data_IF_955747985504
#
_entry.id   IF_955747985504
#
_cell.length_a   1.000
_cell.length_b   1.000
_cell.length_c   1.000
_cell.angle_alpha   90.00
_cell.angle_beta   90.00
_cell.angle_gamma   90.00
#
_symmetry.space_group_name_H-M   'P 1'
#
loop_
_entity.id
_entity.type
_entity.pdbx_description
1 polymer ?
#
# COMPACT_ATOMS: atom_id res chain seq x y z
N UNK A 1 15.87 6.44 -75.15
CA UNK A 1 16.20 4.82 -74.49
C UNK A 1 15.87 5.80 -72.85
N UNK A 2 15.32 5.84 -72.01
CA UNK A 2 14.70 6.27 -70.87
C UNK A 2 15.28 5.43 -70.03
N UNK A 3 16.89 5.51 -69.32
CA UNK A 3 17.50 5.14 -68.06
C UNK A 3 16.37 5.04 -66.72
N UNK A 4 15.70 3.61 -66.74
CA UNK A 4 15.14 3.60 -64.98
C UNK A 4 16.34 3.73 -63.62
N UNK A 5 16.38 4.68 -63.04
CA UNK A 5 17.60 5.45 -61.95
C UNK A 5 16.55 5.01 -60.29
N UNK A 6 16.05 4.25 -60.00
CA UNK A 6 15.26 4.07 -58.93
C UNK A 6 15.13 3.11 -58.37
N UNK A 7 15.44 2.70 -57.65
CA UNK A 7 15.40 1.30 -56.78
C UNK A 7 16.05 1.52 -55.14
N UNK A 8 17.67 1.89 -55.19
CA UNK A 8 18.27 2.10 -54.42
C UNK A 8 18.28 2.91 -53.36
N UNK A 9 17.95 4.43 -53.57
CA UNK A 9 17.80 5.13 -52.79
C UNK A 9 16.58 4.70 -51.95
N UNK A 10 15.47 4.72 -52.57
CA UNK A 10 14.11 4.27 -52.08
C UNK A 10 13.96 3.21 -50.83
N UNK A 11 14.77 2.15 -50.98
CA UNK A 11 15.16 0.85 -50.19
C UNK A 11 16.19 1.56 -48.93
N UNK A 12 17.11 2.33 -49.44
CA UNK A 12 18.05 2.95 -48.17
C UNK A 12 17.00 4.02 -47.57
N UNK A 13 16.40 4.90 -48.03
CA UNK A 13 15.38 5.31 -47.39
C UNK A 13 14.33 4.80 -46.01
N UNK A 14 14.11 4.09 -46.52
CA UNK A 14 12.83 2.78 -45.93
C UNK A 14 13.93 2.11 -45.30
N UNK A 15 15.19 1.71 -44.69
CA UNK A 15 15.58 1.32 -43.74
C UNK A 15 16.50 2.16 -42.87
N UNK A 16 16.30 3.34 -43.08
CA UNK A 16 16.78 4.58 -42.48
C UNK A 16 15.45 4.77 -41.58
N UNK A 17 14.38 4.78 -42.01
CA UNK A 17 13.16 5.29 -41.69
C UNK A 17 12.82 3.71 -40.67
N UNK A 18 12.92 2.87 -41.10
CA UNK A 18 12.60 1.54 -39.74
C UNK A 18 13.75 1.68 -39.05
N UNK A 19 14.60 1.91 -38.42
CA UNK A 19 15.68 2.45 -37.95
C UNK A 19 15.70 3.28 -37.19
N UNK A 20 15.43 4.27 -37.40
CA UNK A 20 14.52 5.67 -36.37
C UNK A 20 13.63 5.42 -35.84
N UNK A 21 12.17 4.49 -36.24
CA UNK A 21 11.41 3.88 -35.85
C UNK A 21 11.65 3.16 -34.31
N UNK A 22 12.86 1.72 -34.65
CA UNK A 22 12.78 1.47 -33.41
C UNK A 22 13.55 2.48 -32.45
N UNK A 23 13.97 3.48 -32.77
CA UNK A 23 14.50 4.61 -31.67
C UNK A 23 13.30 5.55 -30.52
N UNK A 24 12.09 5.31 -31.62
CA UNK A 24 10.94 6.07 -31.20
C UNK A 24 9.71 5.00 -30.70
N UNK A 25 10.44 3.65 -30.31
CA UNK A 25 9.47 3.43 -29.45
C UNK A 25 10.06 3.79 -27.85
N UNK A 26 9.14 3.52 -27.30
CA UNK A 26 9.67 3.88 -25.71
C UNK A 26 9.63 2.45 -25.22
N UNK A 27 10.36 2.00 -24.37
CA UNK A 27 10.73 0.93 -24.17
C UNK A 27 10.05 0.35 -23.56
N UNK A 28 8.86 -0.73 -24.28
CA UNK A 28 7.67 -1.16 -23.31
C UNK A 28 8.69 -2.41 -22.69
N UNK A 29 8.56 -1.94 -20.97
CA UNK A 29 8.82 -3.38 -20.42
C UNK A 29 10.11 -3.47 -20.44
N UNK A 30 10.56 -2.66 -19.01
CA UNK A 30 11.37 -2.97 -18.10
C UNK A 30 11.74 -2.07 -17.39
N UNK A 31 10.95 -1.62 -16.52
CA UNK A 31 10.89 -0.94 -15.11
C UNK A 31 11.58 -1.78 -14.02
N UNK A 32 13.07 -1.20 -14.16
CA UNK A 32 13.84 -2.13 -13.40
C UNK A 32 12.99 -1.42 -11.69
N UNK A 33 12.86 -3.04 -11.21
CA UNK A 33 11.69 -2.92 -9.46
C UNK A 33 12.69 -2.09 -9.19
N UNK A 34 12.28 -1.14 -8.24
CA UNK A 34 12.67 -0.72 -7.42
C UNK A 34 13.49 -1.42 -6.16
N UNK A 35 14.04 -0.90 -5.40
CA UNK A 35 15.25 -2.11 -4.17
C UNK A 35 14.55 -2.58 -3.50
N UNK A 36 13.78 -3.54 -2.59
CA UNK A 36 13.08 -4.32 -1.76
C UNK A 36 13.91 -5.02 -0.95
N UNK A 37 13.96 -4.66 0.29
CA UNK A 37 13.36 -3.42 1.06
C UNK A 37 13.43 -2.06 0.66
N UNK A 38 12.85 -1.29 0.66
CA UNK A 38 13.17 0.62 0.02
C UNK A 38 14.14 1.30 0.88
N UNK A 39 14.92 1.42 0.48
CA UNK A 39 15.94 2.49 1.23
C UNK A 39 15.31 3.63 2.17
N UNK A 40 15.93 3.78 3.00
CA UNK A 40 15.87 4.76 4.13
C UNK A 40 15.28 6.06 3.29
N UNK A 41 16.25 6.55 2.77
CA UNK A 41 15.79 7.88 1.62
C UNK A 41 14.15 7.99 0.75
N UNK A 42 14.09 6.67 0.25
CA UNK A 42 13.06 6.59 -0.23
C UNK A 42 11.97 6.46 0.51
N UNK A 43 11.72 5.84 1.65
CA UNK A 43 10.69 5.68 2.74
C UNK A 43 10.52 7.27 2.89
N UNK A 44 11.77 8.18 3.31
CA UNK A 44 11.60 9.60 4.16
C UNK A 44 11.03 10.32 2.36
N UNK A 45 11.46 10.26 1.29
CA UNK A 45 11.15 10.96 0.39
C UNK A 45 9.59 10.41 0.24
N UNK A 46 9.32 9.60 0.04
CA UNK A 46 7.62 9.26 -0.14
C UNK A 46 6.50 10.01 1.61
N UNK A 47 7.29 9.43 2.41
CA UNK A 47 6.49 10.08 3.19
C UNK A 47 6.26 11.98 3.35
N UNK A 48 7.41 12.14 3.46
CA UNK A 48 7.23 13.98 2.98
C UNK A 48 6.40 14.43 1.98
N UNK A 49 6.45 13.83 1.07
CA UNK A 49 5.46 14.02 -0.15
C UNK A 49 3.49 14.08 0.32
N UNK A 50 3.34 13.49 1.71
CA UNK A 50 2.29 13.43 2.25
C UNK A 50 2.19 13.92 3.43
N UNK A 51 3.05 14.75 3.48
CA UNK A 51 3.69 15.28 4.92
C UNK A 51 3.53 14.82 6.30
N UNK A 52 4.26 13.96 5.99
CA UNK A 52 4.49 13.07 7.23
C UNK A 52 6.31 12.94 7.27
N UNK A 53 6.41 12.59 8.60
CA UNK A 53 7.75 12.25 8.94
C UNK A 53 8.26 11.44 9.52
N UNK A 54 9.26 10.75 8.85
CA UNK A 54 10.22 9.56 9.19
C UNK A 54 10.86 9.68 10.79
N UNK A 55 10.88 8.93 11.44
CA UNK A 55 11.49 8.70 12.44
C UNK A 55 13.19 7.76 12.70
N UNK A 56 14.03 8.29 12.17
CA UNK A 56 15.08 7.58 11.57
C UNK A 56 15.66 6.38 12.77
N UNK A 57 15.47 6.94 14.36
CA UNK A 57 15.98 6.42 15.86
C UNK A 57 15.10 5.27 15.64
N UNK A 58 14.11 5.62 15.21
CA UNK A 58 12.89 3.97 15.63
C UNK A 58 13.08 3.60 14.42
N UNK A 59 13.57 3.88 13.09
CA UNK A 59 14.07 2.35 12.51
C UNK A 59 14.99 0.99 13.22
N UNK A 60 14.55 -0.17 12.82
CA UNK A 60 14.74 -1.54 13.05
C UNK A 60 15.27 -1.73 12.00
N UNK A 61 16.41 -2.12 12.39
CA UNK A 61 16.91 -3.46 11.01
C UNK A 61 16.66 -5.06 11.81
N UNK A 62 15.60 -5.84 11.36
CA UNK A 62 15.29 -6.89 12.27
C UNK A 62 16.17 -8.28 11.83
N UNK A 63 16.48 -8.28 10.37
CA UNK A 63 17.29 -9.11 9.56
C UNK A 63 17.57 -8.31 8.19
N UNK A 64 18.37 -9.01 7.40
CA UNK A 64 19.61 -8.25 6.12
C UNK A 64 18.01 -7.75 5.40
N UNK A 65 17.38 -8.73 5.11
CA UNK A 65 15.94 -8.87 3.93
C UNK A 65 14.76 -8.16 5.01
N UNK A 66 14.34 -7.45 6.19
CA UNK A 66 13.25 -6.99 6.59
C UNK A 66 13.73 -5.72 7.83
N UNK A 67 12.84 -4.54 7.67
CA UNK A 67 13.35 -3.36 8.13
C UNK A 67 12.18 -2.76 8.26
N UNK A 68 11.93 -2.03 9.99
CA UNK A 68 10.88 -1.76 10.31
C UNK A 68 11.02 -0.49 10.59
N UNK A 69 10.12 1.07 9.85
CA UNK A 69 9.91 1.98 9.57
C UNK A 69 9.39 3.14 11.03
N UNK A 70 9.41 4.07 11.28
CA UNK A 70 8.38 4.45 12.02
C UNK A 70 7.86 5.53 11.56
N UNK A 71 7.01 6.33 10.85
CA UNK A 71 6.52 7.58 10.62
C UNK A 71 5.89 8.14 11.77
N UNK A 72 5.71 9.48 11.53
CA UNK A 72 4.34 10.18 12.52
C UNK A 72 3.85 11.14 11.18
N UNK A 73 3.06 10.65 11.69
CA UNK A 73 1.76 12.16 10.58
C UNK A 73 1.32 13.29 11.97
N UNK A 74 1.19 14.26 10.92
CA UNK A 74 0.45 15.38 12.03
C UNK A 74 -0.99 15.52 12.51
N UNK A 75 -1.47 14.09 12.90
CA UNK A 75 -2.58 14.24 12.96
C UNK A 75 -3.31 13.00 14.30
N UNK A 76 -1.94 13.46 14.88
CA UNK A 76 -1.50 11.92 16.55
C UNK A 76 -1.55 10.50 15.70
N UNK A 77 -1.64 10.05 14.53
CA UNK A 77 -0.85 9.06 14.25
C UNK A 77 -0.04 8.85 14.32
N UNK A 78 0.00 7.38 14.53
CA UNK A 78 1.87 6.69 14.55
C UNK A 78 1.21 5.66 13.52
N UNK A 79 2.35 5.38 12.82
CA UNK A 79 2.48 4.44 11.36
C UNK A 79 3.86 3.37 11.79
N UNK A 80 3.77 2.09 11.67
CA UNK A 80 4.39 1.17 11.81
C UNK A 80 5.17 0.88 9.95
N UNK A 81 5.87 0.52 9.68
CA UNK A 81 5.94 0.58 8.19
C UNK A 81 6.87 -0.70 8.13
N UNK A 82 6.13 -1.81 7.82
CA UNK A 82 7.57 -2.98 7.53
C UNK A 82 7.88 -3.61 6.24
N UNK A 83 8.56 -3.37 6.02
CA UNK A 83 9.40 -4.22 4.26
C UNK A 83 10.20 -5.63 4.60
N UNK A 84 9.82 -6.82 4.18
CA UNK A 84 10.32 -7.47 4.15
C UNK A 84 10.77 -8.34 2.83
N UNK A 85 11.64 -9.33 2.79
CA UNK A 85 11.65 -10.24 1.18
C UNK A 85 11.52 -11.47 2.29
N UNK A 86 10.44 -12.34 2.17
CA UNK A 86 10.60 -13.62 2.78
C UNK A 86 10.64 -14.40 1.97
N UNK A 87 11.52 -15.57 1.84
CA UNK A 87 11.41 -16.59 0.59
C UNK A 87 11.14 -16.03 -0.69
N UNK A 88 12.25 -15.05 -0.77
CA UNK A 88 12.42 -14.16 -2.12
C UNK A 88 11.50 -13.19 -2.92
N UNK A 89 9.93 -13.46 -1.82
CA UNK A 89 8.73 -12.61 -2.15
C UNK A 89 8.75 -11.35 -1.24
N UNK A 90 8.56 -10.36 -2.00
CA UNK A 90 8.05 -8.87 -1.35
C UNK A 90 7.07 -9.14 -0.39
N UNK A 91 7.34 -8.25 0.55
CA UNK A 91 5.92 -8.20 1.77
C UNK A 91 6.19 -6.71 2.12
N UNK A 92 5.26 -5.95 2.44
CA UNK A 92 5.10 -5.02 3.10
C UNK A 92 3.80 -4.90 3.61
N UNK A 93 3.84 -3.92 5.44
CA UNK A 93 2.95 -4.49 6.19
C UNK A 93 2.46 -2.83 6.62
N UNK A 94 2.16 -1.66 6.61
CA UNK A 94 1.89 -0.86 7.31
C UNK A 94 0.74 -1.16 8.13
N UNK A 95 0.76 0.22 9.35
CA UNK A 95 0.32 -0.51 10.51
C UNK A 95 -0.39 1.24 10.98
N UNK A 96 -1.30 1.78 10.68
CA UNK A 96 -1.54 2.77 11.41
C UNK A 96 -2.76 3.05 12.51
N UNK A 97 -1.48 3.78 13.81
CA UNK A 97 -2.69 3.59 15.07
C UNK A 97 -2.54 5.03 15.64
N UNK A 98 -3.86 5.22 16.06
CA UNK A 98 -4.72 6.78 16.57
C UNK A 98 -5.73 5.91 17.74
N UNK A 99 -5.48 6.80 18.81
CA UNK A 99 -5.55 6.33 20.48
C UNK A 99 -6.25 7.66 21.00
N UNK A 100 -7.00 7.58 22.05
CA UNK A 100 -7.53 8.96 23.05
C UNK A 100 -8.35 9.62 21.91
N UNK A 101 -9.05 8.96 20.78
CA UNK A 101 -10.23 9.92 19.88
C UNK A 101 -11.16 10.22 20.97
N UNK A 102 -11.92 10.90 20.72
CA UNK A 102 -12.91 12.01 21.30
C UNK A 102 -14.21 10.92 21.16
N UNK A 103 -14.64 10.38 19.62
CA UNK A 103 -15.37 10.26 19.32
C UNK A 103 -15.01 8.72 18.50
N UNK A 104 -16.34 8.26 18.12
CA UNK A 104 -16.39 6.76 17.68
C UNK A 104 -15.95 7.53 16.20
N UNK A 105 -14.75 6.70 15.62
CA UNK A 105 -14.13 6.74 14.43
C UNK A 105 -15.21 6.22 13.30
N UNK A 106 -15.21 6.62 12.04
CA UNK A 106 -16.23 6.06 11.41
C UNK A 106 -15.05 5.95 10.29
N UNK A 107 -15.25 4.70 9.47
CA UNK A 107 -14.54 4.71 8.24
C UNK A 107 -15.02 5.11 7.01
N UNK A 108 -14.30 5.37 6.61
CA UNK A 108 -14.00 6.61 4.89
C UNK A 108 -12.61 5.74 4.10
N UNK A 109 -12.82 5.47 2.93
CA UNK A 109 -11.92 5.45 1.97
C UNK A 109 -11.18 6.76 1.91
N UNK A 110 -11.41 8.02 2.20
CA UNK A 110 -10.56 9.32 1.57
C UNK A 110 -9.91 8.93 3.01
N UNK A 111 -10.08 9.07 4.13
CA UNK A 111 -9.12 9.13 4.72
C UNK A 111 -7.66 8.90 5.12
N UNK A 112 -7.96 7.20 4.55
CA UNK A 112 -7.07 6.45 4.45
C UNK A 112 -5.99 6.07 3.16
N UNK A 113 -6.27 7.51 2.03
CA UNK A 113 -5.84 7.64 0.61
C UNK A 113 -4.26 7.94 1.06
N UNK A 114 -3.58 8.66 1.71
CA UNK A 114 -2.67 8.63 1.79
C UNK A 114 -1.46 7.77 2.49
N UNK A 115 -2.31 6.94 3.71
CA UNK A 115 -1.71 5.46 3.78
C UNK A 115 -1.77 4.51 2.91
N UNK A 116 -3.05 4.59 1.87
CA UNK A 116 -2.56 3.57 0.56
C UNK A 116 -1.87 3.99 -0.54
N UNK A 117 -1.37 4.88 -0.66
CA UNK A 117 -0.47 6.06 -1.68
C UNK A 117 1.11 5.50 -1.31
N UNK A 118 1.04 5.47 0.04
CA UNK A 118 2.49 5.42 0.38
C UNK A 118 3.16 3.53 0.35
N UNK A 119 2.22 2.89 1.05
CA UNK A 119 2.58 1.37 0.47
C UNK A 119 2.35 1.39 -1.03
N UNK A 120 1.34 2.02 -2.10
CA UNK A 120 1.89 2.27 -3.69
C UNK A 120 3.04 2.29 -4.02
N UNK A 121 3.40 3.17 -3.27
CA UNK A 121 4.60 3.79 -4.06
C UNK A 121 5.92 3.14 -3.70
N UNK A 122 6.19 2.48 -2.16
CA UNK A 122 7.00 2.07 -1.46
C UNK A 122 7.23 0.63 -2.21
N UNK A 123 6.04 -0.24 -2.64
CA UNK A 123 6.20 -1.62 -3.14
C UNK A 123 6.42 -1.53 -4.55
N UNK A 124 5.59 -0.34 -4.87
CA UNK A 124 6.22 -0.08 -6.46
C UNK A 124 5.38 -1.11 -7.48
N UNK A 125 5.19 -1.19 -8.54
CA UNK A 125 4.70 -2.02 -9.95
C UNK A 125 3.42 -1.60 -10.21
N UNK A 126 2.21 -0.86 -9.52
CA UNK A 126 1.39 -0.19 -9.77
C UNK A 126 1.31 1.17 -10.72
N UNK A 127 0.43 1.20 -11.35
CA UNK A 127 0.19 2.41 -11.92
C UNK A 127 -0.45 3.73 -10.61
N UNK A 128 -0.13 4.67 -11.17
CA UNK A 128 -0.57 5.88 -9.86
C UNK A 128 -1.63 5.99 -10.19
N UNK A 129 -1.72 5.76 -8.35
CA UNK A 129 -3.25 5.43 -8.08
C UNK A 129 -4.31 4.27 -7.94
N UNK A 130 -3.49 3.05 -8.65
CA UNK A 130 -4.46 2.16 -9.24
C UNK A 130 -4.66 0.93 -7.84
N UNK A 131 -4.12 1.08 -6.92
CA UNK A 131 -4.40 0.71 -5.44
C UNK A 131 -5.84 1.27 -4.54
N UNK A 132 -5.19 2.91 -4.38
CA UNK A 132 -6.60 2.83 -4.11
C UNK A 132 -7.76 3.07 -4.59
N UNK A 133 -8.09 3.43 -5.87
CA UNK A 133 -8.77 3.42 -7.21
C UNK A 133 -9.98 1.67 -7.16
N UNK A 134 -8.76 1.21 -6.92
CA UNK A 134 -9.32 -0.13 -6.73
C UNK A 134 -10.18 -0.60 -5.46
N UNK A 135 -9.20 0.08 -4.15
CA UNK A 135 -9.80 -0.25 -3.09
C UNK A 135 -11.29 0.79 -2.92
N UNK A 136 -10.99 1.61 -2.86
CA UNK A 136 -12.18 2.08 -2.68
C UNK A 136 -13.44 1.98 -3.27
N UNK A 137 -13.59 1.31 -4.75
CA UNK A 137 -14.23 0.59 -5.06
C UNK A 137 -15.01 -0.63 -4.54
N UNK A 138 -14.55 -1.16 -3.21
CA UNK A 138 -15.29 -2.02 -3.19
C UNK A 138 -16.27 -1.56 -1.62
N UNK A 139 -16.65 -2.19 -1.62
CA UNK A 139 -18.38 -2.26 -0.52
C UNK A 139 -17.67 -1.66 0.74
N UNK A 140 -18.05 -0.84 1.65
CA UNK A 140 -17.58 -1.14 3.25
C UNK A 140 -18.63 -2.24 4.05
N UNK A 141 -18.18 -3.67 4.41
CA UNK A 141 -19.06 -4.03 5.15
C UNK A 141 -19.53 -3.71 6.59
N UNK A 142 -20.54 -4.60 6.89
CA UNK A 142 -20.45 -4.21 8.50
C UNK A 142 -19.41 -4.50 9.12
N UNK A 143 -19.30 -3.86 10.26
CA UNK A 143 -17.87 -4.37 11.46
C UNK A 143 -18.43 -5.89 11.74
N UNK A 144 -17.54 -6.36 12.16
CA UNK A 144 -17.71 -8.05 12.87
C UNK A 144 -17.04 -8.15 14.30
N UNK A 145 -17.62 -8.49 15.37
CA UNK A 145 -16.90 -9.00 16.24
C UNK A 145 -15.89 -10.09 15.83
N UNK A 146 -14.20 -9.84 16.24
CA UNK A 146 -13.31 -10.38 15.90
C UNK A 146 -13.45 -11.52 17.10
N UNK A 147 -14.20 -11.76 18.03
CA UNK A 147 -14.38 -13.14 18.46
C UNK A 147 -15.39 -14.04 18.15
N UNK A 148 -16.48 -13.65 17.25
CA UNK A 148 -17.24 -14.35 17.46
C UNK A 148 -17.81 -14.53 15.60
N UNK A 149 -17.12 -13.70 14.55
CA UNK A 149 -17.15 -13.16 13.15
C UNK A 149 -18.36 -12.83 12.82
N UNK A 150 -19.74 -12.85 14.06
CA UNK A 150 -21.11 -12.16 13.69
C UNK A 150 -21.26 -10.42 13.60
N UNK A 151 -21.54 -9.81 13.13
CA UNK A 151 -22.12 -8.46 13.32
C UNK A 151 -22.01 -8.00 14.43
N UNK A 152 -21.17 -6.94 14.42
CA UNK A 152 -20.96 -6.06 15.92
C UNK A 152 -22.48 -5.39 16.06
N UNK A 153 -23.08 -5.29 17.34
CA UNK A 153 -24.06 -4.90 17.84
C UNK A 153 -23.87 -3.35 18.14
N UNK A 154 -22.51 -2.97 18.70
CA UNK A 154 -21.66 -2.33 19.35
C UNK A 154 -21.07 -1.01 18.42
N UNK A 155 -20.97 -1.53 16.86
CA UNK A 155 -19.90 -1.47 15.65
C UNK A 155 -18.58 -1.32 16.12
N UNK A 156 -18.42 -1.65 17.04
CA UNK A 156 -16.62 -2.04 17.92
C UNK A 156 -16.47 -3.35 16.46
N UNK A 157 -15.53 -3.56 16.20
CA UNK A 157 -15.42 -4.54 15.35
C UNK A 157 -13.86 -4.39 14.51
N UNK A 158 -13.83 -5.39 13.43
CA UNK A 158 -13.24 -5.20 12.17
C UNK A 158 -13.84 -5.27 11.14
N UNK A 159 -13.33 -4.57 9.65
CA UNK A 159 -13.94 -5.13 8.56
C UNK A 159 -12.62 -5.28 7.77
N UNK A 160 -12.51 -5.81 6.50
CA UNK A 160 -11.50 -6.27 6.08
C UNK A 160 -11.57 -6.54 4.40
N UNK A 161 -10.73 -6.24 3.81
CA UNK A 161 -10.89 -6.49 2.49
C UNK A 161 -9.55 -6.82 1.36
N UNK A 162 -10.06 -7.63 0.41
CA UNK A 162 -8.98 -8.00 0.34
C UNK A 162 -8.97 -7.69 -1.47
N UNK A 163 -7.79 -7.78 -2.28
CA UNK A 163 -7.87 -7.40 -3.77
C UNK A 163 -6.71 -8.17 -4.46
N UNK A 164 -6.73 -8.55 -5.23
CA UNK A 164 -5.78 -8.84 -6.67
C UNK A 164 -5.17 -8.20 -7.60
N UNK A 165 -4.19 -7.76 -8.01
CA UNK A 165 -3.36 -6.59 -8.56
C UNK A 165 -2.30 -8.04 -9.49
N UNK A 166 -1.94 -7.39 -10.54
CA UNK A 166 -0.58 -7.81 -11.42
C UNK A 166 0.59 -7.56 -10.56
N UNK A 167 0.72 -6.42 -9.74
CA UNK A 167 2.09 -5.99 -9.15
C UNK A 167 1.79 -6.94 -7.36
N UNK A 168 0.49 -7.42 -6.98
CA UNK A 168 0.66 -7.69 -5.34
C UNK A 168 -0.75 -8.04 -5.20
N UNK A 169 -0.79 -8.97 -4.27
CA UNK A 169 -2.34 -9.41 -4.08
C UNK A 169 -1.95 -8.41 -2.43
N UNK A 170 -3.20 -7.52 -2.50
CA UNK A 170 -3.68 -6.68 -0.99
C UNK A 170 -4.77 -7.17 0.07
N UNK A 171 -4.63 -7.09 0.99
CA UNK A 171 -5.15 -7.51 2.33
C UNK A 171 -5.39 -5.98 3.16
N UNK A 172 -6.53 -5.67 3.28
CA UNK A 172 -7.08 -4.23 4.19
C UNK A 172 -7.92 -4.91 5.11
N UNK A 173 -7.31 -4.23 6.89
CA UNK A 173 -8.33 -4.08 7.68
C UNK A 173 -8.24 -3.41 8.53
N UNK A 174 -9.02 -2.72 8.74
CA UNK A 174 -9.51 -1.69 9.73
C UNK A 174 -10.27 -2.36 10.87
N UNK A 175 -10.00 -1.84 12.08
CA UNK A 175 -10.58 -2.23 13.16
C UNK A 175 -10.88 -0.54 14.26
N UNK A 176 -12.15 -0.91 14.84
CA UNK A 176 -12.60 0.49 15.70
C UNK A 176 -13.17 -0.47 16.71
N UNK A 177 -12.20 0.18 18.63
CA UNK A 177 -12.24 -0.36 19.56
C UNK A 177 -12.80 0.27 20.59
N UNK A 178 -12.96 0.52 22.03
CA UNK A 178 -13.05 1.42 23.04
C UNK A 178 -11.72 1.17 23.57
N UNK A 179 -11.10 2.57 24.01
CA UNK A 179 -9.76 2.94 24.28
C UNK A 179 -9.92 2.54 25.71
N UNK A 180 -10.28 3.32 26.60
CA UNK A 180 -10.17 3.38 27.99
C UNK A 180 -12.21 3.48 28.21
N UNK A 181 -12.78 2.86 29.43
CA UNK A 181 -13.90 2.55 29.78
C UNK A 181 -13.95 2.87 30.89
N UNK A 182 -14.98 3.00 31.55
CA UNK A 182 -15.21 3.80 33.20
C UNK A 182 -16.79 2.53 32.77
N UNK A 183 -16.56 1.54 34.17
CA UNK A 183 -18.08 0.45 34.33
C UNK A 183 -18.43 1.32 35.42
N UNK A 184 -20.14 1.54 35.27
CA UNK A 184 -20.82 1.97 36.55
C UNK A 184 -21.64 0.80 36.90
N UNK A 185 -22.27 0.75 37.66
CA UNK A 185 -23.77 -0.24 38.02
C UNK A 185 -24.30 -0.80 37.33
N UNK A 186 -24.37 -0.01 36.05
CA UNK A 186 -25.52 -0.81 34.96
C UNK A 186 -24.89 -0.31 33.54
N UNK A 187 -23.76 0.50 33.53
CA UNK A 187 -23.23 0.69 32.05
C UNK A 187 -21.77 0.77 32.03
N UNK A 188 -21.21 0.44 31.01
CA UNK A 188 -20.28 0.74 30.24
C UNK A 188 -19.91 2.29 29.70
N UNK A 189 -19.65 2.96 30.01
CA UNK A 189 -19.09 4.28 29.43
C UNK A 189 -17.73 4.20 28.80
N UNK A 190 -17.70 4.86 27.30
CA UNK A 190 -16.72 4.74 26.52
C UNK A 190 -15.84 6.02 26.57
N UNK A 191 -14.61 6.39 27.00
CA UNK A 191 -14.05 7.71 27.11
C UNK A 191 -13.40 8.10 26.20
N UNK A 192 -12.70 7.04 25.72
CA UNK A 192 -12.03 7.83 24.00
C UNK A 192 -12.10 6.48 23.51
N UNK A 193 -11.79 6.68 22.11
CA UNK A 193 -11.75 5.09 21.19
C UNK A 193 -10.27 5.36 20.33
N UNK A 194 -10.12 4.12 20.15
CA UNK A 194 -9.05 3.93 19.61
C UNK A 194 -9.19 3.03 17.64
N UNK A 195 -8.58 3.37 16.91
CA UNK A 195 -8.25 2.83 15.42
C UNK A 195 -7.07 2.41 14.80
N UNK A 196 -7.12 1.31 14.54
CA UNK A 196 -6.03 0.78 13.43
C UNK A 196 -6.52 0.53 11.89
N UNK A 197 -6.03 1.09 11.22
CA UNK A 197 -5.79 0.92 9.62
C UNK A 197 -4.11 0.07 9.53
N UNK A 198 -4.50 -1.03 8.89
CA UNK A 198 -3.61 -1.48 8.19
C UNK A 198 -3.93 -2.25 6.42
N UNK A 199 -2.61 -1.83 6.01
CA UNK A 199 -2.57 -2.12 4.61
C UNK A 199 -1.74 -3.31 4.72
N UNK A 200 -1.53 -4.93 3.94
CA UNK A 200 -0.41 -5.57 3.48
C UNK A 200 -0.45 -5.90 1.81
N UNK A 201 0.57 -5.87 1.80
CA UNK A 201 0.84 -6.46 0.33
C UNK A 201 1.62 -7.49 0.04
N UNK A 202 1.45 -8.10 -0.40
CA UNK A 202 2.21 -9.52 -1.05
C UNK A 202 2.38 -9.68 -2.27
N UNK A 203 3.23 -10.64 -2.52
CA UNK A 203 4.00 -10.94 -4.30
C UNK A 203 2.65 -11.79 -5.16
N UNK A 204 1.84 -12.45 -4.30
CA UNK A 204 0.98 -13.23 -4.56
C UNK A 204 -0.22 -13.50 -3.86
N UNK A 205 -1.44 -14.26 -3.81
CA UNK A 205 -2.19 -14.68 -2.71
C UNK A 205 -1.94 -15.97 -2.15
N UNK A 206 -0.94 -16.63 -3.00
CA UNK A 206 -0.06 -17.67 -2.62
C UNK A 206 0.98 -17.59 -1.58
N UNK A 207 1.48 -16.77 -1.35
CA UNK A 207 2.04 -16.28 -0.89
C UNK A 207 1.91 -15.67 0.49
N UNK A 208 0.97 -14.63 0.62
CA UNK A 208 -0.20 -14.88 1.43
C UNK A 208 -0.63 -15.45 2.68
N UNK A 209 -1.31 -16.64 1.93
CA UNK A 209 -1.58 -18.17 2.33
C UNK A 209 -0.19 -18.89 3.07
N UNK A 210 0.84 -18.92 1.93
CA UNK A 210 2.08 -19.54 2.70
C UNK A 210 2.66 -18.97 4.37
N UNK A 211 2.45 -17.71 4.52
CA UNK A 211 3.09 -16.81 5.59
C UNK A 211 1.75 -17.56 7.02
N UNK A 212 0.26 -17.90 6.58
CA UNK A 212 -0.52 -18.17 7.78
C UNK A 212 -0.41 -19.72 8.45
N UNK A 213 0.60 -20.52 7.75
CA UNK A 213 0.77 -22.32 7.87
C UNK A 213 1.64 -22.01 8.45
#
# INVERSE_FOLDING_TARGET
MRKKKTNTLSRLACLLLTLSLLWLLPGCGSGSASPFPPEEETVRAAAEKLDWTLLPEETQVWAEDQILYTLKTNSQMDVALSCAVVEGKRTLTENCTAAGLPGKPVYTWEDWKKAISLAETLYGGFSEGELYQTLSALDIPEPEDPATGAPSATGQGAISWEAEFPAAYARVWYTVAAGTTESGFASTDVQDWRMTFNISLYASKDAYESERT
#
